data_IF_384921004556
#
_entry.id   IF_384921004556
#
_cell.length_a   1.000
_cell.length_b   1.000
_cell.length_c   1.000
_cell.angle_alpha   90.00
_cell.angle_beta   90.00
_cell.angle_gamma   90.00
#
_symmetry.space_group_name_H-M   'P 1'
#
loop_
_entity.id
_entity.type
_entity.pdbx_description
1 polymer ?
#
# COMPACT_ATOMS: atom_id res chain seq x y z
N UNK A 1 -23.93 10.97 -27.67
CA UNK A 1 -22.69 10.57 -27.25
C UNK A 1 -23.37 9.26 -25.73
N UNK A 2 -22.37 8.40 -26.00
CA UNK A 2 -23.03 7.24 -25.20
C UNK A 2 -22.74 7.76 -24.25
N UNK A 3 -23.87 7.03 -23.62
CA UNK A 3 -24.43 7.02 -21.72
C UNK A 3 -23.19 6.47 -21.09
N UNK A 4 -22.09 7.26 -20.83
CA UNK A 4 -21.11 6.61 -19.54
C UNK A 4 -22.05 6.35 -18.33
N UNK A 5 -21.09 5.19 -17.93
CA UNK A 5 -21.30 4.93 -16.39
C UNK A 5 -20.97 5.56 -15.38
N UNK A 6 -21.48 5.48 -14.02
CA UNK A 6 -20.75 5.68 -12.84
C UNK A 6 -19.61 4.99 -12.77
N UNK A 7 -18.49 5.80 -12.45
CA UNK A 7 -16.73 4.92 -12.51
C UNK A 7 -16.17 5.43 -10.88
N UNK A 8 -15.80 4.47 -9.97
CA UNK A 8 -15.46 4.63 -8.99
C UNK A 8 -13.59 4.10 -9.50
N UNK A 9 -12.79 4.62 -8.69
CA UNK A 9 -11.34 4.12 -8.41
C UNK A 9 -11.63 4.16 -6.50
N UNK A 10 -10.43 2.74 -6.06
CA UNK A 10 -10.22 2.78 -4.95
C UNK A 10 -8.85 2.15 -4.51
N UNK A 11 -8.33 1.88 -3.78
CA UNK A 11 -6.64 1.00 -4.05
C UNK A 11 -6.61 1.17 -2.44
N UNK A 12 -5.43 0.19 -2.38
CA UNK A 12 -4.32 -0.06 -1.39
C UNK A 12 -5.73 -0.53 0.19
N UNK A 13 -6.35 -1.24 -0.26
CA UNK A 13 -7.33 -2.00 0.51
C UNK A 13 -6.25 -3.32 1.90
N UNK A 14 -5.56 -3.51 1.17
CA UNK A 14 -4.51 -4.12 1.78
C UNK A 14 -4.64 -5.09 2.54
N UNK A 15 -5.72 -5.95 1.78
CA UNK A 15 -6.62 -7.32 3.13
C UNK A 15 -5.59 -8.20 3.29
N UNK A 16 -5.33 -9.11 4.44
CA UNK A 16 -4.50 -9.74 4.80
C UNK A 16 -4.61 -11.16 5.30
N UNK A 17 -4.01 -12.15 5.69
CA UNK A 17 -4.55 -13.22 6.47
C UNK A 17 -4.49 -13.58 7.93
N UNK A 18 -4.17 -12.08 8.53
CA UNK A 18 -3.50 -12.17 10.06
C UNK A 18 -4.52 -11.02 10.35
N UNK A 19 -4.93 -10.94 11.41
CA UNK A 19 -5.16 -9.06 11.75
C UNK A 19 -4.12 -8.46 12.66
N UNK A 20 -4.35 -7.30 12.90
CA UNK A 20 -3.58 -6.34 13.39
C UNK A 20 -4.70 -6.13 14.40
N UNK A 21 -4.16 -6.01 15.48
CA UNK A 21 -5.39 -5.95 16.72
C UNK A 21 -6.54 -4.74 16.72
N UNK A 22 -6.78 -3.74 15.92
CA UNK A 22 -7.48 -3.14 15.89
C UNK A 22 -8.00 -2.47 14.24
N UNK A 23 -7.91 -3.10 13.36
CA UNK A 23 -8.44 -3.25 12.27
C UNK A 23 -10.05 -2.75 11.96
N UNK A 24 -10.89 -1.88 11.31
CA UNK A 24 -12.37 -1.26 11.48
C UNK A 24 -12.16 -2.19 10.13
N UNK A 25 -13.79 -3.08 10.53
CA UNK A 25 -14.55 -3.91 9.29
C UNK A 25 -14.43 -3.52 8.13
N UNK A 26 -13.99 -4.46 7.23
CA UNK A 26 -13.53 -3.84 5.64
C UNK A 26 -15.21 -3.89 5.00
N UNK A 27 -15.86 -4.66 5.66
CA UNK A 27 -17.14 -5.42 5.30
C UNK A 27 -18.34 -3.59 5.56
N UNK A 28 -17.91 -3.23 6.76
CA UNK A 28 -18.48 -1.98 7.50
C UNK A 28 -18.26 -0.95 6.66
N UNK A 29 -16.96 -0.80 6.07
CA UNK A 29 -16.40 0.63 5.29
C UNK A 29 -16.97 0.26 3.92
N UNK A 30 -16.86 -0.32 3.30
CA UNK A 30 -17.69 -0.88 1.93
C UNK A 30 -19.29 -0.77 1.98
N UNK A 31 -20.05 -0.59 3.20
CA UNK A 31 -21.21 -0.74 3.57
C UNK A 31 -21.61 0.98 3.76
N UNK A 32 -20.71 1.40 4.44
CA UNK A 32 -20.76 3.31 4.68
C UNK A 32 -20.20 3.90 3.12
N UNK A 33 -19.28 3.25 2.52
CA UNK A 33 -18.90 3.28 1.17
C UNK A 33 -20.04 3.60 0.36
N UNK A 34 -20.69 2.08 -0.04
CA UNK A 34 -22.14 1.93 -0.82
C UNK A 34 -23.18 2.68 -0.67
N UNK A 35 -23.50 3.33 0.60
CA UNK A 35 -24.96 4.19 0.85
C UNK A 35 -24.26 5.34 0.38
N UNK A 36 -22.96 5.39 0.29
CA UNK A 36 -22.97 7.08 -0.81
C UNK A 36 -23.04 6.79 -2.48
N UNK A 37 -22.44 5.94 -2.83
CA UNK A 37 -22.55 5.56 -3.99
C UNK A 37 -23.85 5.52 -4.78
N UNK A 38 -24.35 4.92 -3.74
CA UNK A 38 -26.16 3.98 -4.28
C UNK A 38 -27.35 5.58 -4.26
N UNK A 39 -26.79 6.35 -3.32
CA UNK A 39 -27.13 7.67 -4.40
C UNK A 39 -26.72 8.34 -5.28
N UNK A 40 -25.41 8.63 -5.84
CA UNK A 40 -24.71 9.50 -6.93
C UNK A 40 -25.14 8.21 -8.18
N UNK A 41 -25.21 7.18 -8.08
CA UNK A 41 -25.64 6.13 -9.37
C UNK A 41 -27.36 6.08 -9.59
N UNK A 42 -28.23 6.01 -8.22
CA UNK A 42 -29.55 5.82 -8.23
C UNK A 42 -29.55 4.86 -8.80
N UNK A 43 -30.69 4.23 -10.09
CA UNK A 43 -30.68 3.17 -10.63
C UNK A 43 -29.36 2.45 -11.59
N UNK A 44 -28.66 3.48 -11.84
CA UNK A 44 -27.52 2.60 -12.88
C UNK A 44 -26.24 2.24 -12.43
N UNK A 45 -25.75 0.80 -13.19
CA UNK A 45 -24.96 0.38 -12.51
C UNK A 45 -23.76 1.64 -12.46
N UNK A 46 -22.60 0.89 -11.54
CA UNK A 46 -21.65 1.24 -11.72
C UNK A 46 -20.49 0.58 -11.64
N UNK A 47 -19.00 1.30 -12.27
CA UNK A 47 -18.00 0.59 -12.20
C UNK A 47 -17.04 1.00 -10.89
N UNK A 48 -16.37 0.11 -10.84
CA UNK A 48 -15.70 -0.03 -9.52
C UNK A 48 -14.00 -0.59 -9.96
N UNK A 49 -12.97 0.21 -10.05
CA UNK A 49 -11.64 -0.12 -10.16
C UNK A 49 -10.85 -0.21 -9.22
N UNK A 50 -10.47 -1.35 -8.60
CA UNK A 50 -9.49 -1.67 -7.48
C UNK A 50 -7.78 -1.34 -8.38
N UNK A 51 -7.36 -0.31 -8.09
CA UNK A 51 -6.12 0.28 -8.45
C UNK A 51 -4.88 -0.26 -8.10
N UNK A 52 -4.77 -1.20 -7.81
CA UNK A 52 -3.58 -2.18 -7.15
C UNK A 52 -4.10 -2.41 -5.27
N UNK A 53 -3.17 -3.07 -4.74
CA UNK A 53 -3.07 -3.63 -3.51
C UNK A 53 -4.28 -3.83 -2.68
N UNK A 54 -5.16 -4.42 -3.01
CA UNK A 54 -6.59 -5.27 -2.46
C UNK A 54 -6.05 -6.45 -1.76
N UNK A 55 -4.78 -7.30 -2.30
CA UNK A 55 -4.43 -8.43 -0.81
C UNK A 55 -2.92 -7.49 -0.73
N UNK A 56 -2.61 -7.70 0.39
CA UNK A 56 -1.62 -7.53 1.47
C UNK A 56 -0.64 -8.65 1.49
N UNK A 57 -0.23 -9.08 0.06
CA UNK A 57 0.52 -10.71 -0.27
C UNK A 57 1.84 -10.52 0.30
N UNK A 58 2.98 -9.53 -0.08
CA UNK A 58 4.04 -9.16 0.84
C UNK A 58 3.89 -9.51 2.13
N UNK A 59 3.19 -8.85 2.71
CA UNK A 59 3.32 -8.60 4.38
C UNK A 59 1.86 -9.50 4.60
N UNK A 60 1.98 -10.59 4.27
CA UNK A 60 1.24 -11.69 5.05
C UNK A 60 2.41 -12.33 5.87
N UNK A 61 2.10 -12.51 6.88
CA UNK A 61 2.87 -13.52 8.32
C UNK A 61 3.36 -14.98 7.62
N UNK A 62 2.06 -15.68 6.37
CA UNK A 62 2.29 -17.12 6.35
C UNK A 62 3.61 -16.85 5.74
N UNK A 63 4.49 -16.05 4.82
CA UNK A 63 5.91 -16.27 4.46
C UNK A 63 6.87 -17.02 5.30
N UNK A 64 6.57 -17.03 6.68
CA UNK A 64 7.78 -17.39 7.42
C UNK A 64 7.33 -18.77 7.84
N UNK A 65 6.19 -19.84 7.13
CA UNK A 65 5.58 -21.00 7.69
C UNK A 65 6.37 -21.51 6.84
N UNK A 66 7.51 -20.72 5.92
CA UNK A 66 8.10 -21.62 4.96
C UNK A 66 9.35 -20.89 4.65
N UNK A 67 10.35 -21.42 3.68
CA UNK A 67 11.87 -20.85 3.68
C UNK A 67 11.67 -19.83 2.13
N UNK A 68 10.61 -20.03 1.57
CA UNK A 68 9.67 -18.65 0.36
C UNK A 68 9.32 -17.60 0.81
N UNK A 69 9.77 -16.71 0.24
CA UNK A 69 9.72 -15.55 0.38
C UNK A 69 8.87 -14.48 -0.98
N UNK A 70 8.16 -13.53 -0.81
CA UNK A 70 7.87 -12.62 -1.54
C UNK A 70 8.65 -12.36 -2.71
N UNK A 71 9.83 -12.56 -2.28
CA UNK A 71 10.70 -11.40 -3.26
C UNK A 71 11.51 -12.85 -3.89
N UNK A 72 11.23 -13.87 -3.52
CA UNK A 72 11.71 -15.04 -4.01
C UNK A 72 10.89 -14.91 -6.12
N UNK A 73 10.99 -16.07 -6.93
CA UNK A 73 10.59 -15.99 -8.04
C UNK A 73 9.48 -16.54 -8.13
N UNK A 74 8.58 -15.50 -8.50
CA UNK A 74 7.15 -15.70 -8.62
C UNK A 74 6.39 -16.62 -9.22
N UNK A 75 6.55 -17.09 -9.88
CA UNK A 75 6.55 -18.26 -10.75
C UNK A 75 7.13 -19.90 -10.08
N UNK A 76 7.78 -19.94 -8.82
CA UNK A 76 8.12 -20.71 -8.26
C UNK A 76 7.12 -21.50 -7.53
N UNK A 77 7.37 -23.08 -7.78
CA UNK A 77 5.80 -23.58 -7.03
C UNK A 77 5.48 -23.09 -5.38
N UNK A 78 6.79 -23.14 -4.83
CA UNK A 78 6.45 -22.50 -3.46
C UNK A 78 6.20 -21.11 -3.38
N UNK A 79 6.53 -20.02 -4.00
CA UNK A 79 5.77 -19.02 -3.72
C UNK A 79 4.29 -19.35 -3.95
N UNK A 80 4.14 -19.58 -5.54
CA UNK A 80 2.79 -19.82 -6.17
C UNK A 80 2.00 -20.05 -4.75
N UNK A 81 2.42 -21.74 -4.32
CA UNK A 81 1.63 -22.78 -3.01
C UNK A 81 1.12 -21.25 -1.99
N UNK A 82 2.04 -21.20 -1.79
CA UNK A 82 2.23 -19.99 -0.55
C UNK A 82 1.24 -18.65 -0.88
N UNK A 83 0.65 -18.45 -2.01
CA UNK A 83 0.11 -17.12 -2.40
C UNK A 83 -1.34 -17.57 -2.61
N UNK A 84 -1.02 -19.12 -2.77
CA UNK A 84 -2.52 -19.84 -2.83
C UNK A 84 -3.46 -20.09 -1.83
N UNK A 85 -1.92 -20.49 -0.16
CA UNK A 85 -2.82 -20.33 0.68
C UNK A 85 -2.85 -18.74 1.40
N UNK A 86 -2.62 -18.09 1.29
CA UNK A 86 -3.09 -16.40 1.58
C UNK A 86 -3.51 -16.01 1.01
N UNK A 87 -4.64 -15.99 0.02
CA UNK A 87 -5.56 -15.76 -0.60
C UNK A 87 -6.98 -16.25 0.01
N UNK A 88 -6.42 -17.76 0.22
CA UNK A 88 -7.72 -18.76 0.62
C UNK A 88 -7.97 -18.33 2.01
N UNK A 89 -7.25 -17.64 2.59
CA UNK A 89 -6.90 -17.40 4.26
C UNK A 89 -7.31 -15.96 4.29
N UNK A 90 -7.40 -15.28 3.91
CA UNK A 90 -7.53 -13.75 3.60
C UNK A 90 -8.98 -13.61 3.06
N UNK A 91 -9.09 -14.28 1.78
CA UNK A 91 -10.88 -14.72 1.61
C UNK A 91 -11.63 -15.07 2.63
N UNK A 92 -11.46 -16.02 3.35
CA UNK A 92 -12.07 -16.48 4.38
C UNK A 92 -12.27 -15.71 5.39
N UNK A 93 -11.19 -14.66 5.89
CA UNK A 93 -11.48 -14.22 7.24
C UNK A 93 -12.28 -12.66 6.71
N UNK A 94 -11.88 -12.29 5.36
CA UNK A 94 -12.89 -11.63 5.35
C UNK A 94 -14.36 -11.45 4.06
N UNK A 95 -14.72 -12.47 4.35
CA UNK A 95 -15.99 -13.04 3.85
C UNK A 95 -16.66 -12.14 3.87
N UNK A 96 -16.97 -11.36 4.82
CA UNK A 96 -18.53 -10.29 4.68
C UNK A 96 -17.80 -8.55 3.57
N UNK A 97 -16.50 -8.78 3.50
CA UNK A 97 -16.63 -7.89 2.38
C UNK A 97 -16.91 -8.18 1.56
N UNK A 98 -15.95 -9.65 0.90
CA UNK A 98 -16.28 -10.48 -0.96
C UNK A 98 -17.59 -10.90 -0.36
N UNK A 99 -18.66 -10.99 0.43
CA UNK A 99 -19.87 -11.26 -0.01
C UNK A 99 -21.04 -9.85 -0.10
N UNK A 100 -20.21 -8.51 0.07
CA UNK A 100 -21.02 -7.16 0.28
C UNK A 100 -20.55 -7.35 -1.34
N UNK A 101 -20.00 -7.41 -1.70
CA UNK A 101 -19.23 -6.99 -3.56
C UNK A 101 -20.10 -8.19 -4.48
N UNK A 102 -19.98 -9.42 -3.80
CA UNK A 102 -20.61 -10.34 -4.71
C UNK A 102 -22.04 -10.01 -4.94
N UNK A 103 -22.38 -9.36 -3.90
CA UNK A 103 -23.89 -9.21 -3.92
C UNK A 103 -23.92 -7.78 -4.85
N UNK A 104 -23.71 -7.07 -4.76
CA UNK A 104 -23.97 -6.02 -5.41
C UNK A 104 -23.06 -6.33 -7.28
N UNK A 105 -22.64 -7.38 -7.73
CA UNK A 105 -22.15 -7.96 -8.50
C UNK A 105 -22.73 -8.98 -9.08
N UNK A 106 -23.34 -9.76 -8.76
CA UNK A 106 -24.40 -10.66 -8.84
C UNK A 106 -26.07 -9.93 -9.38
N UNK A 107 -26.55 -9.12 -8.47
CA UNK A 107 -27.43 -8.03 -9.35
C UNK A 107 -27.46 -6.96 -10.25
N UNK A 108 -26.15 -6.97 -10.83
CA UNK A 108 -25.56 -6.63 -11.64
C UNK A 108 -25.83 -4.62 -11.50
N UNK A 109 -25.67 -3.97 -10.09
CA UNK A 109 -25.41 -2.89 -10.00
C UNK A 109 -24.01 -2.44 -10.12
N UNK A 110 -22.87 -3.52 -9.66
CA UNK A 110 -21.86 -3.32 -9.80
C UNK A 110 -20.85 -4.18 -10.93
N UNK A 111 -19.78 -3.40 -11.61
CA UNK A 111 -18.82 -4.06 -12.69
C UNK A 111 -17.78 -4.00 -11.49
N UNK A 112 -16.91 -5.29 -11.70
CA UNK A 112 -15.56 -5.11 -10.80
C UNK A 112 -14.36 -5.08 -11.95
N UNK A 113 -13.28 -4.42 -11.64
CA UNK A 113 -12.07 -4.34 -12.37
C UNK A 113 -10.97 -4.33 -11.81
N UNK A 114 -10.11 -4.96 -11.59
CA UNK A 114 -8.87 -5.43 -11.24
C UNK A 114 -7.59 -4.74 -11.63
N UNK A 115 -7.16 -3.84 -11.20
CA UNK A 115 -5.16 -3.30 -11.31
C UNK A 115 -4.90 -3.66 -10.67
N UNK A 116 -3.64 -4.82 -10.79
CA UNK A 116 -2.43 -4.97 -9.87
C UNK A 116 -1.66 -4.12 -9.43
N UNK A 117 -1.26 -3.89 -8.13
CA UNK A 117 -0.13 -3.08 -7.10
C UNK A 117 1.08 -4.25 -7.39
N UNK A 118 1.97 -3.44 -6.20
CA UNK A 118 3.18 -3.83 -6.15
C UNK A 118 3.01 -5.08 -5.28
N UNK A 119 1.97 -4.99 -4.13
CA UNK A 119 1.80 -6.27 -3.02
C UNK A 119 1.25 -7.29 -3.04
N UNK A 120 0.15 -7.00 -4.42
CA UNK A 120 -0.54 -8.49 -5.37
C UNK A 120 -0.39 -8.60 -6.75
N UNK A 121 0.92 -8.58 -7.19
CA UNK A 121 1.08 -8.97 -8.04
C UNK A 121 1.30 -10.09 -8.56
N UNK A 122 1.82 -10.98 -7.35
CA UNK A 122 2.04 -12.26 -7.13
C UNK A 122 0.72 -12.62 -7.48
N UNK A 123 -0.20 -12.24 -7.53
CA UNK A 123 -1.53 -12.93 -8.21
C UNK A 123 -1.26 -13.48 -9.75
N UNK A 124 -0.77 -12.28 -10.22
CA UNK A 124 -0.76 -12.78 -11.73
C UNK A 124 0.01 -14.17 -12.16
N UNK A 125 0.77 -14.56 -11.25
CA UNK A 125 1.18 -16.55 -11.31
C UNK A 125 0.61 -17.33 -10.57
N UNK A 126 -0.43 -16.79 -9.84
CA UNK A 126 -1.01 -17.82 -8.90
C UNK A 126 -2.75 -18.24 -9.45
N UNK A 127 -3.00 -18.98 -10.27
CA UNK A 127 -4.21 -19.42 -11.24
C UNK A 127 -5.04 -19.56 -10.26
N UNK A 128 -4.70 -20.72 -9.17
CA UNK A 128 -6.15 -21.11 -7.83
C UNK A 128 -6.05 -19.86 -6.89
N UNK A 129 -5.42 -19.00 -6.92
CA UNK A 129 -5.88 -17.88 -5.94
C UNK A 129 -6.76 -16.85 -7.25
N UNK A 130 -6.61 -16.91 -8.23
CA UNK A 130 -7.21 -16.13 -9.01
C UNK A 130 -8.74 -16.38 -9.57
N UNK A 131 -8.76 -18.11 -9.32
CA UNK A 131 -10.21 -18.83 -9.90
C UNK A 131 -10.57 -18.51 -8.25
N UNK A 132 -10.12 -18.56 -7.38
CA UNK A 132 -10.63 -18.32 -5.85
C UNK A 132 -11.37 -16.80 -5.50
N UNK A 133 -10.41 -15.87 -5.87
CA UNK A 133 -11.14 -14.52 -6.35
C UNK A 133 -12.19 -14.43 -7.06
N UNK A 134 -12.08 -15.00 -8.22
CA UNK A 134 -13.76 -15.17 -8.98
C UNK A 134 -14.78 -15.77 -8.35
N UNK A 135 -14.77 -16.72 -7.86
CA UNK A 135 -15.16 -17.57 -6.80
C UNK A 135 -16.10 -16.59 -5.93
N UNK A 136 -15.54 -16.07 -5.31
CA UNK A 136 -15.43 -15.36 -3.81
C UNK A 136 -16.07 -13.92 -4.68
N UNK A 137 -16.33 -13.59 -5.41
CA UNK A 137 -16.76 -11.81 -6.24
C UNK A 137 -18.02 -12.94 -7.07
N UNK A 138 -18.26 -13.85 -6.97
CA UNK A 138 -19.53 -14.60 -8.19
C UNK A 138 -19.11 -14.22 -9.32
N UNK A 139 -17.63 -14.41 -9.74
CA UNK A 139 -17.50 -14.15 -11.35
C UNK A 139 -16.92 -15.54 -11.87
N UNK A 140 -17.35 -15.89 -13.25
CA UNK A 140 -17.01 -16.55 -14.12
C UNK A 140 -15.40 -16.99 -14.23
N UNK A 141 -15.04 -15.53 -14.05
CA UNK A 141 -13.24 -15.76 -14.31
C UNK A 141 -12.70 -14.04 -14.04
N UNK A 142 -11.63 -13.52 -13.27
CA UNK A 142 -10.96 -12.32 -12.68
C UNK A 142 -10.17 -11.87 -13.94
N UNK A 143 -10.01 -10.80 -14.78
CA UNK A 143 -9.05 -10.51 -15.42
C UNK A 143 -8.06 -9.43 -14.34
N UNK A 144 -7.05 -9.86 -14.68
CA UNK A 144 -6.01 -8.99 -13.94
C UNK A 144 -5.12 -8.18 -14.22
N UNK A 145 -5.41 -6.85 -14.61
CA UNK A 145 -4.53 -5.81 -15.64
C UNK A 145 -3.40 -5.24 -14.84
N UNK A 146 -2.36 -4.58 -15.60
CA UNK A 146 -1.47 -3.87 -15.01
C UNK A 146 -1.85 -2.67 -15.18
N UNK A 147 -2.48 -1.99 -16.31
CA UNK A 147 -3.57 -0.86 -16.42
C UNK A 147 -4.51 -1.06 -17.39
N UNK A 148 -5.05 -0.18 -16.96
CA UNK A 148 -6.55 -0.56 -18.02
C UNK A 148 -7.20 1.25 -17.97
N UNK A 149 -7.65 1.36 -19.61
CA UNK A 149 -8.02 2.77 -20.12
C UNK A 149 -10.01 2.72 -20.20
N UNK A 150 -10.12 3.48 -19.65
CA UNK A 150 -11.60 3.86 -19.31
C UNK A 150 -11.70 5.29 -20.31
N UNK A 151 -11.85 4.69 -21.66
CA UNK A 151 -12.03 6.07 -22.65
C UNK A 151 -13.11 6.89 -22.71
N UNK A 152 -14.37 6.36 -22.10
CA UNK A 152 -15.48 7.12 -22.46
C UNK A 152 -15.36 8.09 -21.46
N UNK A 153 -14.26 7.93 -20.11
CA UNK A 153 -13.99 9.72 -19.19
C UNK A 153 -12.61 9.59 -19.51
N UNK A 154 -12.06 9.21 -20.17
CA UNK A 154 -10.83 9.39 -20.67
C UNK A 154 -9.63 9.11 -19.65
N UNK A 155 -9.83 8.20 -19.26
CA UNK A 155 -8.93 7.58 -17.64
C UNK A 155 -8.17 6.82 -17.82
N UNK A 156 -6.65 6.92 -17.20
CA UNK A 156 -5.79 6.00 -17.85
C UNK A 156 -5.46 5.34 -15.99
N UNK A 157 -6.21 4.14 -15.93
CA UNK A 157 -5.27 3.76 -14.14
C UNK A 157 -4.20 2.69 -14.38
N UNK A 158 -3.42 2.75 -13.28
CA UNK A 158 -2.63 1.74 -13.53
C UNK A 158 -1.58 1.59 -12.01
N UNK A 159 -1.25 0.87 -11.21
CA UNK A 159 -0.75 1.04 -9.63
C UNK A 159 0.40 1.90 -9.75
N UNK A 160 0.50 2.77 -8.79
CA UNK A 160 1.64 3.97 -8.72
C UNK A 160 3.38 3.31 -8.40
N UNK A 161 3.25 2.62 -8.17
CA UNK A 161 4.58 1.86 -7.56
C UNK A 161 6.16 2.11 -8.60
N UNK A 162 5.13 1.99 -10.25
CA UNK A 162 5.97 2.26 -11.30
C UNK A 162 7.27 3.29 -11.31
N UNK A 163 6.34 4.48 -10.45
CA UNK A 163 6.88 5.78 -9.91
C UNK A 163 7.95 5.88 -8.95
N UNK A 164 8.03 4.51 -8.03
CA UNK A 164 9.30 4.51 -6.44
C UNK A 164 10.18 3.38 -6.85
N UNK A 165 11.06 4.15 -6.80
CA UNK A 165 12.83 3.78 -7.07
C UNK A 165 12.61 2.13 -5.70
N UNK A 166 11.80 2.46 -4.87
CA UNK A 166 11.69 0.94 -4.05
C UNK A 166 11.24 0.22 -4.27
N UNK A 167 10.00 0.45 -5.20
CA UNK A 167 8.79 -0.75 -5.03
C UNK A 167 8.26 -0.71 -6.85
N UNK A 168 9.49 -0.27 -7.49
CA UNK A 168 9.61 -0.44 -9.50
C UNK A 168 10.20 -1.69 -9.52
N UNK A 169 9.50 -2.21 -10.49
CA UNK A 169 10.47 -3.45 -10.97
C UNK A 169 10.31 -3.56 -12.56
N UNK A 170 11.33 -3.22 -13.49
CA UNK A 170 11.21 -2.67 -14.52
C UNK A 170 10.18 -4.03 -15.82
N UNK A 171 10.66 -5.28 -15.09
CA UNK A 171 10.17 -6.50 -15.46
C UNK A 171 9.09 -7.06 -14.62
N UNK A 172 8.34 -6.14 -13.28
CA UNK A 172 7.28 -6.69 -12.92
C UNK A 172 7.90 -7.91 -11.65
N UNK A 173 8.80 -8.24 -11.83
CA UNK A 173 10.03 -9.32 -10.57
C UNK A 173 9.98 -8.37 -9.06
N UNK A 174 10.77 -9.11 -8.15
CA UNK A 174 10.74 -8.86 -6.71
C UNK A 174 11.63 -7.28 -6.63
N UNK A 175 10.74 -6.76 -5.60
CA UNK A 175 11.56 -5.55 -5.53
C UNK A 175 12.51 -5.32 -4.09
N UNK A 176 13.11 -4.33 -3.55
CA UNK A 176 13.84 -4.19 -2.37
C UNK A 176 12.55 -3.89 -1.51
N UNK A 177 11.66 -3.04 -1.69
CA UNK A 177 10.36 -3.14 -1.58
C UNK A 177 10.02 -4.30 -0.57
N UNK A 178 10.17 -5.37 -1.40
CA UNK A 178 9.16 -6.76 -0.72
C UNK A 178 9.94 -7.37 0.24
N UNK A 179 11.28 -7.22 0.34
CA UNK A 179 12.07 -7.40 1.16
C UNK A 179 12.22 -6.53 2.99
N UNK A 180 11.92 -5.45 2.27
CA UNK A 180 11.14 -4.36 3.66
C UNK A 180 10.27 -4.55 4.11
N UNK A 181 9.33 -5.29 3.57
CA UNK A 181 8.18 -5.53 4.21
C UNK A 181 7.89 -6.40 4.89
N UNK A 182 8.60 -7.67 4.43
CA UNK A 182 8.99 -9.42 5.03
C UNK A 182 10.01 -8.74 5.79
N UNK A 183 11.32 -8.79 5.47
CA UNK A 183 11.92 -9.23 6.63
C UNK A 183 12.51 -7.85 7.75
N UNK A 184 11.92 -6.78 7.54
CA UNK A 184 11.54 -5.48 8.45
C UNK A 184 10.56 -5.60 9.04
N UNK A 185 9.76 -5.66 8.63
CA UNK A 185 8.46 -4.64 9.26
C UNK A 185 7.71 -5.98 9.64
N UNK A 186 7.92 -6.92 8.85
CA UNK A 186 6.75 -8.42 9.66
C UNK A 186 7.44 -9.07 10.39
N UNK A 187 8.87 -9.13 10.63
CA UNK A 187 10.05 -10.07 10.57
C UNK A 187 10.21 -8.95 12.47
N UNK A 188 10.19 -8.09 12.33
CA UNK A 188 10.22 -7.33 13.57
C UNK A 188 9.48 -6.97 14.53
N UNK A 189 8.22 -6.85 14.70
CA UNK A 189 7.70 -7.72 15.69
C UNK A 189 6.93 -9.14 16.12
N UNK A 190 7.33 -9.74 15.38
CA UNK A 190 7.11 -11.43 15.63
C UNK A 190 8.62 -11.69 16.69
N UNK A 191 9.66 -11.60 15.94
CA UNK A 191 10.78 -11.43 16.90
C UNK A 191 10.81 -11.18 18.21
N UNK A 192 10.00 -9.56 18.62
CA UNK A 192 9.78 -8.80 19.81
C UNK A 192 8.92 -9.92 20.76
N UNK A 193 7.43 -10.46 19.95
CA UNK A 193 6.73 -11.52 20.97
C UNK A 193 7.57 -12.71 21.22
N UNK A 194 8.25 -13.14 20.53
CA UNK A 194 8.93 -14.52 21.01
C UNK A 194 10.44 -14.33 21.81
N UNK A 195 10.45 -12.93 21.64
CA UNK A 195 11.59 -12.56 23.00
C UNK A 195 10.73 -11.92 24.41
N UNK A 196 9.76 -11.31 24.12
CA UNK A 196 9.02 -10.65 25.60
C UNK A 196 7.90 -11.53 25.92
N UNK A 197 7.36 -12.70 25.33
CA UNK A 197 5.72 -13.17 25.85
C UNK A 197 4.84 -12.75 24.57
N UNK A 198 3.95 -13.39 23.95
CA UNK A 198 2.69 -13.02 23.22
C UNK A 198 1.85 -12.11 23.42
N UNK A 199 1.50 -12.44 24.89
CA UNK A 199 1.04 -11.73 26.10
C UNK A 199 1.16 -10.80 26.61
N UNK A 200 2.43 -10.43 26.32
CA UNK A 200 3.88 -8.95 26.88
C UNK A 200 2.28 -7.81 26.80
N UNK A 201 1.77 -6.94 27.84
CA UNK A 201 0.77 -6.18 27.82
C UNK A 201 1.51 -4.78 26.73
N UNK A 202 0.87 -4.77 25.75
CA UNK A 202 1.11 -3.38 24.67
C UNK A 202 2.06 -4.10 23.78
N UNK A 203 2.56 -5.24 23.50
CA UNK A 203 3.20 -5.43 22.34
C UNK A 203 2.51 -6.08 20.79
N UNK A 204 1.18 -6.01 21.01
CA UNK A 204 0.01 -5.81 20.45
C UNK A 204 0.11 -4.31 19.28
N UNK A 205 0.73 -3.17 20.26
CA UNK A 205 0.74 -2.01 19.33
C UNK A 205 2.21 -1.85 18.44
N UNK A 206 3.26 -3.30 18.67
CA UNK A 206 4.61 -3.13 17.55
C UNK A 206 3.51 -3.39 16.44
N UNK A 207 2.94 -4.21 16.40
CA UNK A 207 2.25 -4.54 14.72
C UNK A 207 1.75 -3.23 13.79
N UNK A 208 1.80 -2.29 14.74
CA UNK A 208 1.42 -0.79 14.03
C UNK A 208 2.24 -0.37 12.76
N UNK A 209 3.64 -0.84 13.09
CA UNK A 209 5.24 -0.87 12.06
C UNK A 209 4.57 -1.19 11.05
N UNK A 210 3.45 -1.54 10.62
CA UNK A 210 3.25 -1.94 9.14
C UNK A 210 2.14 -0.81 8.39
N UNK A 211 1.62 0.12 9.17
CA UNK A 211 0.66 1.45 8.96
C UNK A 211 1.58 2.36 8.90
N UNK A 212 2.75 2.39 9.64
CA UNK A 212 3.79 3.45 9.31
C UNK A 212 4.30 4.43 8.22
N UNK A 213 3.55 5.45 8.06
CA UNK A 213 3.58 5.56 6.21
C UNK A 213 4.23 7.35 6.75
N UNK A 214 5.01 7.66 5.87
CA UNK A 214 5.70 6.91 4.80
C UNK A 214 6.57 5.69 5.39
N UNK A 215 7.33 4.69 4.45
CA UNK A 215 7.81 3.16 5.28
C UNK A 215 9.18 3.93 5.69
N UNK A 216 9.52 5.30 5.16
CA UNK A 216 11.27 5.29 5.91
C UNK A 216 10.60 5.79 6.90
N UNK A 217 9.86 5.82 7.52
CA UNK A 217 9.28 7.17 8.58
C UNK A 217 9.82 5.76 9.98
N UNK A 218 9.80 4.44 9.52
CA UNK A 218 9.85 3.35 10.11
C UNK A 218 10.68 2.91 11.80
N UNK A 219 12.00 3.22 11.31
CA UNK A 219 12.85 3.48 12.27
C UNK A 219 12.95 4.82 13.20
N UNK A 220 12.17 5.97 12.78
CA UNK A 220 11.99 6.71 13.47
C UNK A 220 10.32 6.37 14.81
N UNK A 221 10.00 5.90 14.04
CA UNK A 221 8.31 5.12 14.48
C UNK A 221 8.43 3.96 15.96
N UNK A 222 10.00 3.07 15.44
CA UNK A 222 10.50 2.15 16.39
C UNK A 222 11.20 2.67 17.63
N UNK A 223 12.10 3.77 17.36
CA UNK A 223 12.77 4.60 18.47
C UNK A 223 11.63 5.51 19.00
N UNK A 224 10.23 5.97 18.76
CA UNK A 224 9.38 6.34 19.76
C UNK A 224 9.07 5.72 20.40
N UNK A 225 8.62 4.36 20.01
CA UNK A 225 7.98 3.22 20.77
C UNK A 225 8.24 2.71 22.17
N UNK A 226 10.28 2.80 21.57
CA UNK A 226 11.13 2.51 22.66
C UNK A 226 10.87 3.62 23.77
N UNK A 227 10.75 4.80 23.40
CA UNK A 227 10.78 5.63 24.89
C UNK A 227 9.56 5.82 25.26
N UNK A 228 7.97 5.51 24.71
CA UNK A 228 6.90 5.27 25.39
C UNK A 228 6.86 4.34 26.47
N UNK A 229 7.19 3.00 26.11
CA UNK A 229 7.22 1.89 26.65
C UNK A 229 8.47 1.73 27.06
N UNK A 230 8.83 1.93 28.06
CA UNK A 230 10.53 2.11 28.76
C UNK A 230 10.62 0.33 29.12
N UNK A 231 9.86 -0.21 29.21
CA UNK A 231 9.74 -2.05 29.91
C UNK A 231 10.39 -2.77 28.92
N UNK A 232 9.97 -2.37 27.44
CA UNK A 232 10.20 -2.73 25.86
C UNK A 232 11.07 -1.76 25.19
N UNK A 233 12.27 -0.91 25.97
CA UNK A 233 13.02 -0.49 25.59
C UNK A 233 14.31 -1.15 24.88
N UNK A 234 14.77 -1.78 25.82
CA UNK A 234 15.99 -3.00 25.35
C UNK A 234 15.47 -3.56 24.77
N UNK A 235 14.32 -4.55 24.40
CA UNK A 235 14.12 -5.77 23.55
C UNK A 235 13.59 -5.29 22.32
N UNK A 236 12.59 -4.20 22.41
CA UNK A 236 12.84 -3.08 20.64
C UNK A 236 14.24 -3.35 20.51
N UNK A 237 14.96 -2.77 21.31
CA UNK A 237 16.06 -2.42 20.67
C UNK A 237 17.19 -3.03 20.22
N UNK A 238 17.10 -3.86 20.59
CA UNK A 238 18.08 -5.25 20.46
C UNK A 238 17.46 -5.92 19.30
N UNK A 239 15.80 -6.08 19.25
CA UNK A 239 15.32 -6.88 18.09
C UNK A 239 15.59 -6.24 16.92
N UNK A 240 15.40 -4.71 16.89
CA UNK A 240 15.51 -3.97 15.50
C UNK A 240 16.98 -4.06 14.84
N UNK A 241 18.13 -3.90 16.30
CA UNK A 241 19.24 -3.83 15.51
C UNK A 241 19.72 -5.21 14.79
N UNK A 242 19.04 -6.80 15.58
CA UNK A 242 18.94 -8.08 14.74
C UNK A 242 18.50 -8.23 13.72
N UNK A 243 17.36 -7.49 13.53
CA UNK A 243 16.49 -7.45 12.03
C UNK A 243 17.22 -7.05 11.35
N UNK A 244 17.88 -5.89 11.61
CA UNK A 244 18.61 -4.66 10.29
C UNK A 244 19.69 -5.55 9.83
N UNK A 245 20.45 -6.29 11.04
CA UNK A 245 21.89 -6.70 10.54
C UNK A 245 21.34 -8.67 9.80
N UNK A 246 20.24 -9.06 9.99
CA UNK A 246 19.74 -10.05 9.16
C UNK A 246 19.33 -9.68 7.45
N UNK A 247 18.54 -8.67 7.46
CA UNK A 247 18.45 -7.94 6.54
C UNK A 247 19.30 -7.19 5.42
N UNK A 248 20.40 -6.59 6.10
CA UNK A 248 21.55 -6.06 5.53
C UNK A 248 22.24 -7.53 4.94
N UNK A 249 22.03 -8.94 5.63
CA UNK A 249 23.10 -10.10 5.39
C UNK A 249 22.44 -10.98 4.36
N UNK A 250 20.80 -10.48 4.26
CA UNK A 250 20.31 -10.97 2.72
C UNK A 250 20.44 -11.38 1.69
N UNK A 251 20.61 -12.57 1.27
CA UNK A 251 21.44 -12.29 0.02
C UNK A 251 21.00 -11.66 -1.43
N UNK A 252 19.98 -11.50 -1.50
CA UNK A 252 18.68 -10.68 -2.29
C UNK A 252 19.12 -8.87 -2.06
N UNK A 253 19.09 -8.53 -0.88
CA UNK A 253 19.37 -7.69 -0.62
C UNK A 253 20.50 -7.03 -0.76
N UNK A 254 21.69 -7.55 -0.32
CA UNK A 254 23.05 -7.67 -0.82
C UNK A 254 23.27 -7.71 -2.18
N UNK A 255 22.66 -8.42 -3.29
CA UNK A 255 23.01 -8.37 -4.67
C UNK A 255 21.92 -6.90 -5.03
N UNK A 256 20.96 -6.68 -4.29
CA UNK A 256 19.92 -5.68 -5.16
C UNK A 256 20.88 -4.18 -4.38
N UNK A 257 21.67 -4.11 -3.33
CA UNK A 257 22.50 -3.24 -2.93
C UNK A 257 24.06 -3.44 -3.66
N UNK A 258 24.20 -4.21 -4.40
CA UNK A 258 25.66 -4.35 -5.12
C UNK A 258 25.10 -3.63 -6.79
N UNK A 259 23.88 -3.88 -7.07
CA UNK A 259 23.14 -3.33 -8.47
C UNK A 259 23.06 -2.48 -8.62
N UNK A 260 23.01 -1.15 -7.52
CA UNK A 260 22.94 0.26 -7.51
C UNK A 260 23.79 0.94 -7.39
N UNK A 261 25.48 0.43 -7.31
CA UNK A 261 26.28 1.13 -7.18
C UNK A 261 26.38 2.10 -8.76
N UNK A 262 26.30 3.16 -8.90
CA UNK A 262 26.40 4.28 -9.65
C UNK A 262 28.12 5.08 -9.48
N UNK A 263 29.11 5.52 -10.21
CA UNK A 263 30.06 5.43 -10.07
C UNK A 263 30.49 6.72 -9.37
N UNK A 264 29.26 7.65 -9.27
CA UNK A 264 29.95 9.04 -8.36
C UNK A 264 28.99 9.68 -7.94
N UNK A 265 27.93 9.01 -6.97
CA UNK A 265 26.98 9.59 -6.06
C UNK A 265 26.53 9.01 -5.00
N UNK A 266 25.96 9.17 -3.90
CA UNK A 266 24.92 8.44 -3.07
C UNK A 266 24.27 7.71 -3.72
N UNK A 267 24.30 6.56 -4.78
CA UNK A 267 23.30 5.96 -4.83
C UNK A 267 21.98 5.69 -3.89
N UNK A 268 20.70 5.38 -4.28
CA UNK A 268 19.84 4.76 -3.55
C UNK A 268 20.19 3.78 -2.63
N UNK A 269 20.81 3.18 -2.98
CA UNK A 269 21.10 2.00 -1.94
C UNK A 269 22.23 2.11 -0.64
N UNK A 270 23.12 2.92 -1.06
CA UNK A 270 24.18 3.56 -0.05
C UNK A 270 23.14 4.26 0.60
N UNK A 271 22.21 5.36 0.44
CA UNK A 271 21.31 6.18 1.31
C UNK A 271 20.17 4.77 2.06
N UNK A 272 19.59 4.06 1.74
CA UNK A 272 18.88 2.66 2.57
C UNK A 272 19.88 2.47 3.84
N UNK A 273 21.44 1.75 3.16
CA UNK A 273 22.30 0.94 4.01
C UNK A 273 22.47 2.02 4.95
N UNK A 274 22.72 3.16 4.98
CA UNK A 274 23.54 4.34 6.12
C UNK A 274 21.96 4.61 6.52
N UNK A 275 20.88 4.58 6.31
CA UNK A 275 19.77 5.25 7.35
C UNK A 275 19.54 3.51 8.13
N UNK A 276 20.03 2.97 7.58
CA UNK A 276 19.42 1.29 8.25
C UNK A 276 20.43 1.24 9.53
N UNK A 277 22.00 1.41 9.02
CA UNK A 277 22.74 1.65 10.02
C UNK A 277 22.88 2.47 11.10
N UNK A 278 22.17 3.14 10.60
CA UNK A 278 22.06 4.39 11.59
C UNK A 278 20.86 4.13 12.86
N UNK A 279 19.99 3.33 12.10
CA UNK A 279 18.89 3.62 13.03
C UNK A 279 19.26 2.61 14.27
N UNK A 280 20.81 1.54 14.43
CA UNK A 280 20.88 0.74 14.92
C UNK A 280 21.36 1.10 16.48
N UNK A 281 21.60 0.34 17.65
CA UNK A 281 21.74 0.71 18.91
C UNK A 281 22.82 1.85 19.49
N UNK A 282 24.00 1.06 18.34
CA UNK A 282 25.75 1.87 18.65
C UNK A 282 25.64 2.97 18.31
N UNK A 283 25.04 3.83 17.35
CA UNK A 283 24.99 5.33 17.32
C UNK A 283 23.78 5.71 17.68
N UNK A 284 22.77 5.28 18.31
CA UNK A 284 21.73 6.03 19.11
C UNK A 284 21.96 6.49 20.34
N UNK A 285 22.80 5.90 21.13
CA UNK A 285 23.44 6.57 22.48
C UNK A 285 23.51 7.78 22.59
N UNK A 286 24.26 8.46 21.06
CA UNK A 286 25.18 9.50 21.28
C UNK A 286 24.79 10.68 20.45
N UNK A 287 23.92 10.51 19.79
CA UNK A 287 23.15 11.20 18.72
C UNK A 287 22.07 12.10 19.27
N UNK A 288 22.02 13.54 18.70
CA UNK A 288 20.66 14.47 19.30
C UNK A 288 19.75 14.18 18.25
N UNK A 289 18.45 13.46 18.91
CA UNK A 289 17.06 13.47 18.29
C UNK A 289 16.86 14.44 17.16
N UNK A 290 17.15 15.74 17.10
CA UNK A 290 16.76 16.79 16.10
C UNK A 290 17.53 16.26 14.81
N UNK A 291 19.04 16.33 15.35
CA UNK A 291 19.73 16.01 13.91
C UNK A 291 19.76 14.55 13.19
N UNK A 292 19.38 13.66 13.88
CA UNK A 292 18.83 12.26 13.37
C UNK A 292 17.64 12.46 12.71
N UNK A 293 16.50 13.08 13.04
CA UNK A 293 15.40 13.75 12.51
C UNK A 293 15.41 14.35 11.02
N UNK A 294 16.63 15.68 11.27
CA UNK A 294 17.03 16.34 10.16
C UNK A 294 17.84 15.62 9.35
N UNK A 295 18.55 14.72 9.37
CA UNK A 295 18.80 13.17 8.81
C UNK A 295 18.20 12.57 7.81
N UNK A 296 16.79 11.89 8.76
CA UNK A 296 15.91 11.24 8.07
C UNK A 296 15.24 12.08 6.84
N UNK A 297 14.48 13.62 7.29
CA UNK A 297 14.10 14.13 6.24
C UNK A 297 15.10 14.98 5.27
N UNK A 298 16.38 15.20 5.15
CA UNK A 298 16.89 15.04 4.14
C UNK A 298 16.89 13.55 3.42
N UNK A 299 16.64 12.58 3.81
CA UNK A 299 16.46 11.14 3.21
C UNK A 299 15.34 10.89 2.66
N UNK A 300 14.16 11.31 3.37
CA UNK A 300 12.71 11.54 2.63
C UNK A 300 12.24 11.98 1.51
N UNK A 301 13.03 13.10 1.03
CA UNK A 301 13.01 13.84 -0.06
C UNK A 301 13.84 13.04 -1.14
N UNK A 302 14.83 12.11 -1.06
CA UNK A 302 14.96 11.70 -1.84
C UNK A 302 14.71 9.84 -2.59
N UNK A 303 13.67 9.76 -1.22
CA UNK A 303 12.62 8.71 -1.78
C UNK A 303 11.40 9.17 -2.25
N UNK A 304 10.62 10.40 -2.52
CA UNK A 304 9.91 10.56 -2.93
C UNK A 304 9.39 10.31 -4.43
N UNK A 305 8.76 9.71 -4.75
CA UNK A 305 8.24 9.18 -5.84
C UNK A 305 8.15 10.12 -7.15
N UNK A 306 8.14 9.97 -8.33
CA UNK A 306 7.95 11.04 -9.29
C UNK A 306 6.49 10.29 -10.22
N UNK A 307 5.47 10.47 -9.44
CA UNK A 307 4.40 9.36 -10.26
C UNK A 307 3.67 10.46 -10.88
N UNK A 308 3.66 11.53 -10.49
CA UNK A 308 3.12 12.99 -11.36
C UNK A 308 3.62 13.19 -12.76
N UNK A 309 5.35 12.94 -12.99
CA UNK A 309 5.56 13.02 -13.61
C UNK A 309 5.81 12.00 -14.63
N UNK A 310 5.55 11.09 -14.36
CA UNK A 310 5.28 9.46 -15.06
C UNK A 310 3.98 9.28 -15.53
N UNK A 311 2.56 10.08 -14.82
CA UNK A 311 1.73 10.27 -15.05
C UNK A 311 1.53 11.21 -16.55
N UNK A 312 2.09 12.60 -16.06
CA UNK A 312 2.50 13.45 -17.04
C UNK A 312 2.82 12.63 -18.65
N UNK A 313 3.90 12.21 -18.88
CA UNK A 313 4.82 11.29 -19.46
C UNK A 313 3.74 10.24 -20.73
N UNK A 314 2.81 9.77 -19.56
CA UNK A 314 1.75 8.51 -20.09
C UNK A 314 0.83 9.10 -21.12
N UNK A 315 0.50 10.50 -20.04
CA UNK A 315 -0.73 11.41 -20.75
C UNK A 315 -0.11 11.46 -22.12
N UNK A 316 1.32 12.31 -22.42
CA UNK A 316 1.65 12.59 -23.55
C UNK A 316 1.74 11.48 -24.96
N UNK A 317 2.01 10.45 -24.23
CA UNK A 317 1.89 8.91 -25.52
C UNK A 317 0.55 8.35 -25.35
N UNK A 318 -0.59 8.38 -24.90
CA UNK A 318 -1.68 8.34 -25.16
C UNK A 318 -2.96 8.90 -25.76
N UNK A 319 -3.36 8.58 -26.55
CA UNK A 319 -4.40 9.81 -27.46
C UNK A 319 -5.88 9.45 -26.30
N UNK A 320 -6.61 10.69 -26.13
CA UNK A 320 -7.68 10.92 -25.64
C UNK A 320 -8.20 10.52 -24.51
N UNK A 321 -6.77 10.40 -23.29
CA UNK A 321 -6.73 10.20 -21.77
C UNK A 321 -6.37 11.74 -21.25
N UNK A 322 -6.59 11.97 -20.50
CA UNK A 322 -7.02 13.30 -19.79
C UNK A 322 -6.57 13.26 -18.15
N UNK A 323 -7.12 12.04 -17.34
CA UNK A 323 -6.64 11.53 -15.98
C UNK A 323 -5.97 10.67 -16.09
N UNK A 324 -4.76 10.84 -15.16
CA UNK A 324 -4.38 9.50 -14.66
C UNK A 324 -4.90 8.79 -12.95
N UNK A 325 -5.25 7.66 -12.50
CA UNK A 325 -5.59 7.63 -11.14
C UNK A 325 -4.46 6.35 -10.97
N UNK A 326 -3.65 6.23 -10.05
CA UNK A 326 -2.89 5.55 -8.99
C UNK A 326 -3.43 5.10 -7.64
N UNK A 327 -2.78 4.28 -7.27
CA UNK A 327 -3.12 3.92 -5.68
C UNK A 327 -0.98 4.34 -5.59
N UNK A 328 -0.79 3.28 -4.26
CA UNK A 328 0.70 3.35 -3.64
C UNK A 328 0.88 4.26 -2.17
N UNK A 329 0.59 5.14 -2.56
CA UNK A 329 1.67 6.06 -1.69
C UNK A 329 0.52 6.19 -0.20
N UNK A 330 -0.45 5.26 -0.06
CA UNK A 330 -1.38 5.39 1.02
C UNK A 330 -2.41 6.38 1.19
N UNK A 331 -1.17 8.15 0.99
CA UNK A 331 -1.90 9.40 1.13
C UNK A 331 -2.62 10.00 -0.52
N UNK A 332 -3.61 10.33 -0.67
CA UNK A 332 -4.59 10.74 -1.24
C UNK A 332 -4.17 12.26 -1.69
N UNK A 333 -3.74 12.38 -3.40
CA UNK A 333 -3.17 13.17 -3.47
C UNK A 333 -3.83 13.54 -4.69
N UNK A 334 -4.17 15.12 -5.26
CA UNK A 334 -4.73 15.46 -6.53
C UNK A 334 -3.95 16.65 -7.54
N UNK A 335 -2.88 16.43 -8.55
CA UNK A 335 -2.20 17.18 -9.10
C UNK A 335 -2.41 17.67 -10.34
N UNK A 336 -2.64 18.92 -10.52
CA UNK A 336 -2.91 19.13 -12.00
C UNK A 336 -1.43 19.20 -12.80
N UNK A 337 -1.76 18.50 -14.42
CA UNK A 337 -0.98 18.23 -14.69
C UNK A 337 -0.36 19.24 -16.16
N UNK A 338 -1.07 20.28 -16.32
CA UNK A 338 -1.96 21.02 -17.57
C UNK A 338 -2.66 21.22 -18.28
N UNK A 339 -2.51 20.74 -19.85
CA UNK A 339 -3.94 20.75 -20.23
C UNK A 339 -3.49 19.93 -21.64
N UNK A 340 -4.57 19.00 -22.07
CA UNK A 340 -4.30 17.93 -23.46
C UNK A 340 -5.90 18.37 -24.12
N UNK A 341 -5.88 18.60 -25.34
CA UNK A 341 -7.16 18.88 -26.09
C UNK A 341 -7.95 19.77 -25.27
N UNK A 342 -7.35 21.02 -25.45
CA UNK A 342 -8.33 21.73 -24.18
C UNK A 342 -9.14 21.77 -23.04
N UNK A 343 -8.70 20.73 -22.11
CA UNK A 343 -9.28 19.92 -21.03
C UNK A 343 -8.20 20.12 -19.69
N UNK A 344 -8.44 20.30 -18.65
CA UNK A 344 -7.78 19.93 -17.58
C UNK A 344 -7.02 18.69 -17.66
N UNK A 345 -5.43 18.57 -17.81
CA UNK A 345 -5.08 17.15 -17.45
C UNK A 345 -4.83 16.64 -15.83
N UNK A 346 -5.01 15.79 -15.06
CA UNK A 346 -5.06 15.71 -13.79
C UNK A 346 -4.45 14.44 -13.29
N UNK A 347 -3.39 14.20 -12.48
CA UNK A 347 -3.39 13.34 -11.77
C UNK A 347 -3.88 12.81 -10.29
N UNK A 348 -4.56 12.05 -10.22
CA UNK A 348 -4.77 11.44 -8.75
C UNK A 348 -3.95 10.50 -8.06
N UNK A 349 -3.54 10.09 -7.05
CA UNK A 349 -3.62 9.43 -5.87
C UNK A 349 -4.96 9.13 -5.27
N UNK A 350 -5.11 8.05 -4.93
CA UNK A 350 -6.78 7.34 -4.42
C UNK A 350 -6.43 7.45 -3.38
N UNK A 351 -5.22 7.31 -2.50
CA UNK A 351 -4.82 7.20 -1.07
C UNK A 351 -4.98 5.62 -0.54
N UNK A 352 -5.96 5.34 0.25
CA UNK A 352 -6.19 3.76 1.22
C UNK A 352 -7.04 3.47 2.05
N UNK A 353 -7.95 2.27 2.37
CA UNK A 353 -9.17 1.90 2.99
C UNK A 353 -8.49 1.47 4.66
N UNK A 354 -7.41 1.99 4.68
CA UNK A 354 -6.62 1.29 5.72
C UNK A 354 -6.04 2.67 7.17
N UNK A 355 -5.88 1.47 8.30
CA UNK A 355 -4.96 2.72 9.25
C UNK A 355 -3.77 3.50 9.19
N UNK A 356 -3.55 4.48 8.93
CA UNK A 356 -1.81 5.29 8.91
C UNK A 356 -1.49 5.78 10.57
N UNK A 357 -0.21 5.48 10.66
CA UNK A 357 0.58 6.21 11.16
C UNK A 357 1.30 7.29 10.44
N UNK A 358 0.79 8.24 10.68
CA UNK A 358 1.36 9.57 10.06
C UNK A 358 2.58 10.21 10.60
N UNK A 359 3.73 10.45 10.48
CA UNK A 359 4.71 11.00 10.96
C UNK A 359 4.53 12.90 10.98
N UNK A 360 4.49 13.43 12.02
CA UNK A 360 4.58 15.11 12.34
C UNK A 360 5.78 15.63 13.35
N UNK A 361 5.96 16.60 12.69
CA UNK A 361 7.42 17.50 12.73
C UNK A 361 7.71 18.85 13.27
N UNK A 362 6.64 19.37 13.06
CA UNK A 362 6.58 20.91 13.07
C UNK A 362 7.02 21.43 14.73
N UNK A 363 6.30 20.36 15.47
CA UNK A 363 6.56 20.95 16.65
C UNK A 363 8.12 20.27 17.24
N UNK A 364 8.56 21.08 18.05
CA UNK A 364 9.84 20.93 18.13
C UNK A 364 10.07 19.82 19.63
N UNK A 365 11.14 18.86 19.19
CA UNK A 365 11.54 17.63 19.55
C UNK A 365 11.52 16.17 19.15
N UNK A 366 10.52 15.01 19.81
CA UNK A 366 10.69 13.84 18.98
C UNK A 366 9.79 13.69 17.67
N UNK A 367 10.45 13.18 16.62
CA UNK A 367 8.76 12.87 15.53
C UNK A 367 7.86 11.91 16.55
N UNK A 368 6.14 12.71 16.55
CA UNK A 368 5.22 11.81 16.83
C UNK A 368 4.52 11.29 15.76
N UNK A 369 3.59 10.35 15.98
CA UNK A 369 2.72 9.78 15.05
C UNK A 369 1.17 9.60 15.20
N UNK A 370 0.81 10.43 14.58
CA UNK A 370 -1.07 10.22 14.34
C UNK A 370 -1.20 8.66 13.72
N UNK A 371 -1.91 7.82 14.56
CA UNK A 371 -2.62 6.64 14.04
C UNK A 371 -4.17 7.52 13.41
N UNK A 372 -4.73 6.85 12.26
CA UNK A 372 -5.95 7.40 11.74
C UNK A 372 -6.66 6.22 10.76
N UNK A 373 -7.40 6.14 10.57
CA UNK A 373 -8.17 4.97 9.83
C UNK A 373 -8.78 5.92 8.83
N UNK A 374 -7.92 6.15 7.38
CA UNK A 374 -8.17 6.64 5.85
C UNK A 374 -9.41 5.89 5.23
N UNK A 375 -10.62 6.52 4.66
CA UNK A 375 -11.49 6.32 3.29
C UNK A 375 -10.96 6.89 2.49
N UNK A 376 -10.77 6.71 1.05
CA UNK A 376 -10.45 7.67 0.07
C UNK A 376 -11.29 6.83 -1.43
N UNK A 377 -11.38 7.51 -2.04
CA UNK A 377 -12.09 7.39 -3.26
C UNK A 377 -12.39 8.72 -4.24
N UNK A 378 -12.44 7.68 -5.49
CA UNK A 378 -12.67 8.93 -6.74
C UNK A 378 -13.36 8.60 -8.02
N UNK A 379 -14.68 9.21 -8.28
CA UNK A 379 -16.12 9.07 -9.04
C UNK A 379 -16.05 9.97 -10.46
N UNK A 380 -15.90 9.45 -11.30
CA UNK A 380 -16.11 10.13 -12.72
C UNK A 380 -17.46 9.60 -12.51
N UNK A 381 -18.54 10.58 -13.36
CA UNK A 381 -19.89 10.91 -13.05
C UNK A 381 -20.04 10.63 -14.59
N UNK A 382 -21.47 10.17 -14.91
CA UNK A 382 -21.86 10.40 -16.04
C UNK A 382 -22.06 11.43 -17.13
N UNK A 383 -22.73 11.23 -18.41
CA UNK A 383 -22.68 12.55 -19.21
C UNK A 383 -23.69 13.30 -18.78
N UNK A 384 -24.72 12.57 -18.33
CA UNK A 384 -26.30 13.12 -17.62
C UNK A 384 -26.45 13.54 -16.42
N UNK A 385 -25.43 13.63 -15.84
CA UNK A 385 -25.28 13.97 -14.30
C UNK A 385 -25.76 15.52 -14.20
N UNK A 386 -26.74 15.65 -12.98
CA UNK A 386 -27.86 16.74 -13.11
C UNK A 386 -26.86 18.21 -12.52
N UNK A 387 -25.55 17.49 -11.95
CA UNK A 387 -24.37 18.77 -11.42
C UNK A 387 -23.29 19.30 -12.47
N UNK A 388 -23.68 18.54 -13.73
CA UNK A 388 -22.57 18.65 -14.83
C UNK A 388 -21.09 18.46 -14.57
N UNK A 389 -21.13 17.50 -13.20
CA UNK A 389 -19.75 17.07 -13.07
C UNK A 389 -18.74 16.36 -13.73
N UNK A 390 -17.63 16.26 -13.73
CA UNK A 390 -16.79 15.37 -14.48
C UNK A 390 -16.36 14.17 -13.39
N UNK A 391 -16.12 14.73 -12.40
CA UNK A 391 -15.26 14.25 -11.55
C UNK A 391 -15.50 14.29 -10.15
N UNK A 392 -15.88 13.65 -8.74
CA UNK A 392 -15.64 14.16 -7.46
C UNK A 392 -14.59 13.17 -6.60
N UNK A 393 -13.96 14.02 -5.77
CA UNK A 393 -12.35 13.30 -5.05
C UNK A 393 -13.01 13.37 -3.64
N UNK A 394 -13.13 12.18 -2.70
CA UNK A 394 -13.39 12.15 -1.67
C UNK A 394 -12.72 11.58 -0.62
N UNK A 395 -12.01 12.02 0.75
CA UNK A 395 -10.93 11.94 1.42
C UNK A 395 -11.68 12.00 2.98
N UNK A 396 -11.35 11.25 3.39
CA UNK A 396 -11.83 11.00 4.84
C UNK A 396 -10.89 10.43 5.91
N UNK A 397 -10.68 10.59 7.06
CA UNK A 397 -10.19 9.83 8.13
C UNK A 397 -10.65 10.04 9.49
N UNK A 398 -10.81 8.89 10.31
CA UNK A 398 -11.37 8.61 11.36
C UNK A 398 -10.49 8.16 12.68
N UNK A 399 -10.30 9.27 13.81
CA UNK A 399 -9.36 8.84 14.53
C UNK A 399 -10.25 7.64 15.68
N UNK A 400 -10.08 6.97 16.49
CA UNK A 400 -11.23 6.24 17.41
C UNK A 400 -10.58 7.01 18.59
N UNK A 401 -11.70 7.23 19.34
CA UNK A 401 -11.23 8.02 21.12
C UNK A 401 -10.92 6.48 21.84
N UNK A 402 -9.85 6.97 22.31
CA UNK A 402 -9.60 5.55 23.20
C UNK A 402 -10.57 6.30 24.69
N UNK A 403 -10.79 5.31 25.01
CA UNK A 403 -11.87 5.48 26.07
C UNK A 403 -11.12 5.29 27.92
#
# INVERSE_FOLDING_TARGET
MADRPLLIFVSDIHLTDSLHGNAVSKAEQFARFWERIQGARGKRPAELCVVGDLFDLVRSPSWFDSRNRPYHGASTNGVVRNVDKIVEETIAREKGFFDALRAKISTGELKFHYVVGNHDRLLMTAPAAQKRLAEALGMASIELHKELEFTGHGVLAYHGNVGDPINASPDGDATIGDAIGSELILKFPRKLRAMVGADHPGVEEIDDIDDVRPVYAVPAWVRQQSAIRKDLLRPISQVWSEVVDEFLANDFVRQWLKSQHKTWSLDLGKKLRLLLELSRNKVMAHGSDERLSQLYRFFQHSFDGKMQAVAAAELQRRRGMRYVVNGHSHFPSMQPLGRINDGPAVYFNTGTWRAVHQIGHDLGGRPSFLPYDAMTYLVFFPTDDKLRRDYEWWTGAMVTRHC
#
